data_IF_858832243173
#
_entry.id   IF_858832243173
#
_cell.length_a   1.000
_cell.length_b   1.000
_cell.length_c   1.000
_cell.angle_alpha   90.00
_cell.angle_beta   90.00
_cell.angle_gamma   90.00
#
_symmetry.space_group_name_H-M   'P 1'
#
loop_
_entity.id
_entity.type
_entity.pdbx_description
1 polymer ?
#
# COMPACT_ATOMS: atom_id res chain seq x y z
N UNK A 1 47.03 24.09 -5.53
CA UNK A 1 46.05 23.22 -5.98
C UNK A 1 44.70 21.96 -5.72
N UNK A 2 45.31 21.82 -4.30
CA UNK A 2 44.45 20.61 -3.72
C UNK A 2 42.83 20.95 -3.08
N UNK A 3 42.51 22.37 -2.95
CA UNK A 3 41.56 22.89 -2.60
C UNK A 3 40.47 23.26 -3.38
N UNK A 4 40.75 23.25 -5.00
CA UNK A 4 39.57 22.83 -5.98
C UNK A 4 38.92 21.86 -6.19
N UNK A 5 40.02 20.66 -6.22
CA UNK A 5 39.35 19.82 -6.39
C UNK A 5 38.83 18.86 -5.26
N UNK A 6 38.87 18.93 -4.58
CA UNK A 6 37.95 19.02 -3.42
C UNK A 6 36.47 19.77 -3.47
N UNK A 7 36.30 20.93 -3.79
CA UNK A 7 35.30 21.28 -4.27
C UNK A 7 34.07 20.63 -5.03
N UNK A 8 34.77 20.78 -6.36
CA UNK A 8 34.20 20.05 -7.58
C UNK A 8 33.80 18.46 -7.23
N UNK A 9 34.79 17.70 -6.91
CA UNK A 9 34.46 16.77 -6.16
C UNK A 9 32.66 16.44 -5.26
N UNK A 10 33.18 17.02 -4.38
CA UNK A 10 31.55 17.00 -3.45
C UNK A 10 30.53 17.56 -4.37
N UNK A 11 30.61 18.44 -5.23
CA UNK A 11 29.55 19.25 -6.44
C UNK A 11 28.75 18.44 -7.52
N UNK A 12 29.65 16.85 -7.66
CA UNK A 12 29.56 15.77 -8.72
C UNK A 12 28.89 15.01 -7.52
N UNK A 13 29.20 15.01 -6.65
CA UNK A 13 28.73 13.28 -5.68
C UNK A 13 27.24 14.23 -5.76
N UNK A 14 27.07 15.14 -5.15
CA UNK A 14 26.07 15.77 -4.67
C UNK A 14 24.44 15.92 -6.36
N UNK A 15 25.25 16.17 -7.22
CA UNK A 15 24.32 15.94 -8.46
C UNK A 15 23.78 14.95 -8.95
N UNK A 16 24.79 13.66 -8.34
CA UNK A 16 24.54 12.25 -9.10
C UNK A 16 23.64 11.85 -7.76
N UNK A 17 23.36 12.10 -6.63
CA UNK A 17 22.60 11.73 -5.66
C UNK A 17 21.25 12.05 -6.07
N UNK A 18 21.47 13.61 -6.65
CA UNK A 18 19.98 14.01 -7.15
C UNK A 18 19.22 13.89 -8.31
N UNK A 19 19.63 13.30 -8.96
CA UNK A 19 19.46 12.27 -10.21
C UNK A 19 19.07 10.94 -9.76
N UNK A 20 19.60 10.02 -8.87
CA UNK A 20 19.04 9.07 -8.74
C UNK A 20 17.91 9.00 -8.33
N UNK A 21 17.52 9.81 -7.33
CA UNK A 21 16.48 10.12 -6.17
C UNK A 21 15.28 10.29 -7.42
N UNK A 22 15.58 11.42 -8.69
CA UNK A 22 14.56 11.35 -9.73
C UNK A 22 14.25 10.54 -10.33
N UNK A 23 15.05 9.58 -10.39
CA UNK A 23 14.84 8.17 -11.58
C UNK A 23 14.26 7.02 -10.81
N UNK A 24 14.34 7.20 -9.37
CA UNK A 24 13.14 5.97 -8.45
C UNK A 24 11.99 6.65 -8.29
N UNK A 25 11.49 8.17 -8.27
CA UNK A 25 9.83 8.84 -8.34
C UNK A 25 9.68 8.48 -9.49
N UNK A 26 10.28 8.54 -10.20
CA UNK A 26 9.78 8.35 -11.95
C UNK A 26 9.04 6.75 -12.02
N UNK A 27 10.30 5.68 -11.69
CA UNK A 27 9.28 4.44 -11.80
C UNK A 27 8.31 4.18 -10.79
N UNK A 28 8.11 4.52 -9.69
CA UNK A 28 7.09 3.90 -8.87
C UNK A 28 5.60 4.77 -9.98
N UNK A 29 5.24 5.75 -10.09
CA UNK A 29 4.26 6.12 -10.85
C UNK A 29 4.03 5.66 -12.35
N UNK A 30 4.89 5.76 -12.86
CA UNK A 30 5.11 4.76 -14.07
C UNK A 30 4.68 3.20 -14.22
N UNK A 31 5.37 2.19 -13.33
CA UNK A 31 4.88 1.18 -12.90
C UNK A 31 3.49 1.00 -12.65
N UNK A 32 2.79 1.84 -12.17
CA UNK A 32 1.82 1.71 -11.21
C UNK A 32 0.76 2.22 -12.37
N UNK A 33 1.05 2.75 -13.45
CA UNK A 33 0.10 3.15 -14.66
C UNK A 33 0.34 1.80 -15.73
N UNK A 34 1.75 1.17 -16.29
CA UNK A 34 1.59 -0.17 -16.68
C UNK A 34 0.27 -0.79 -17.35
N UNK A 35 -0.35 -1.07 -16.30
CA UNK A 35 -2.11 -1.86 -16.14
C UNK A 35 -0.99 -2.99 -15.81
N UNK A 36 -0.02 -3.62 -15.24
CA UNK A 36 0.42 -4.66 -14.72
C UNK A 36 0.33 -4.83 -12.87
N UNK A 37 1.00 -3.04 -12.34
CA UNK A 37 1.15 -3.41 -11.06
C UNK A 37 -0.45 -2.35 -10.65
N UNK A 38 -0.15 -3.12 -9.04
CA UNK A 38 -1.08 -2.22 -7.78
C UNK A 38 -0.27 -2.26 -6.53
N UNK A 39 -0.71 -1.39 -6.08
CA UNK A 39 -0.02 -1.00 -4.63
C UNK A 39 -0.76 -1.59 -3.44
N UNK A 40 -0.25 -2.97 -3.13
CA UNK A 40 -1.46 -3.40 -1.51
C UNK A 40 -0.77 -3.04 -0.32
N UNK A 41 -1.27 -2.38 0.32
CA UNK A 41 -0.81 -1.98 1.54
C UNK A 41 -1.44 -2.37 2.82
N UNK A 42 -0.83 -2.92 3.69
CA UNK A 42 -1.26 -3.20 5.33
C UNK A 42 -1.60 -1.81 5.80
N UNK A 43 -2.75 -2.35 6.31
CA UNK A 43 -3.60 -0.77 7.29
C UNK A 43 -2.21 -0.41 8.03
N UNK A 44 -2.08 1.09 8.77
CA UNK A 44 -1.81 1.61 9.37
C UNK A 44 -2.00 0.97 11.09
N UNK A 45 -0.94 1.68 11.40
CA UNK A 45 -0.65 1.12 13.30
C UNK A 45 -1.98 0.89 13.49
N UNK A 46 -2.22 -0.43 14.13
CA UNK A 46 -3.28 -0.22 14.90
C UNK A 46 -3.04 -1.37 16.30
N UNK A 47 -3.26 -0.88 17.40
CA UNK A 47 -2.28 -1.68 18.80
C UNK A 47 -3.15 -2.59 19.33
N UNK A 48 -2.49 -3.96 19.48
CA UNK A 48 -2.90 -4.57 19.92
C UNK A 48 -2.92 -5.94 19.19
N UNK A 49 -3.59 -6.77 19.45
CA UNK A 49 -3.67 -8.40 18.45
C UNK A 49 -5.09 -8.98 18.36
N UNK A 50 -5.37 -8.91 17.36
CA UNK A 50 -6.93 -9.58 16.91
C UNK A 50 -8.20 -8.85 17.02
N UNK A 51 -9.10 -8.69 16.74
CA UNK A 51 -10.30 -7.84 17.03
C UNK A 51 -10.72 -8.39 18.66
N UNK A 52 -11.52 -7.19 19.04
CA UNK A 52 -12.41 -8.20 20.32
C UNK A 52 -13.29 -9.20 20.17
N UNK A 53 -13.44 -10.41 21.27
CA UNK A 53 -14.07 -11.31 20.68
C UNK A 53 -15.78 -10.30 20.12
N UNK A 54 -16.55 -11.54 19.38
CA UNK A 54 -17.95 -10.77 18.94
C UNK A 54 -18.10 -9.27 18.62
N UNK A 55 -16.93 -8.83 18.00
CA UNK A 55 -16.94 -7.64 16.72
C UNK A 55 -17.53 -7.61 15.98
N UNK A 56 -18.26 -6.26 15.58
CA UNK A 56 -19.40 -6.22 14.93
C UNK A 56 -18.15 -5.44 13.25
N UNK A 57 -18.58 -6.55 12.18
CA UNK A 57 -17.66 -5.38 10.79
C UNK A 57 -18.43 -4.38 10.44
N UNK A 58 -19.25 -3.64 11.18
CA UNK A 58 -20.62 -2.51 10.70
C UNK A 58 -20.33 -1.82 12.15
N UNK A 59 -19.40 -2.09 12.68
CA UNK A 59 -19.42 -1.31 14.15
C UNK A 59 -18.29 -0.60 14.67
N UNK A 60 -17.57 0.10 14.12
CA UNK A 60 -15.94 0.67 14.35
C UNK A 60 -15.86 0.98 15.42
N UNK A 61 -16.79 1.00 16.69
CA UNK A 61 -16.33 1.08 18.10
C UNK A 61 -16.05 -0.49 18.46
N UNK A 62 -16.36 -1.67 17.92
CA UNK A 62 -16.50 -3.17 18.74
C UNK A 62 -15.05 -3.46 17.57
N UNK A 63 -14.11 -2.91 17.18
CA UNK A 63 -13.09 -3.46 16.44
C UNK A 63 -11.99 -2.65 17.06
N UNK A 64 -10.49 -3.32 16.83
CA UNK A 64 -9.49 -2.65 17.29
C UNK A 64 -8.69 -1.88 15.82
N UNK A 65 -9.13 -0.48 16.33
CA UNK A 65 -9.24 0.39 15.57
C UNK A 65 -7.61 1.24 15.51
N UNK A 66 -7.33 2.45 14.65
CA UNK A 66 -5.70 3.09 14.54
C UNK A 66 -5.58 3.54 15.56
N UNK A 67 -4.58 3.45 16.24
CA UNK A 67 -3.72 4.23 17.06
C UNK A 67 -3.83 5.95 17.08
N UNK A 68 -3.18 6.67 17.63
CA UNK A 68 -2.52 7.98 17.25
C UNK A 68 -1.66 7.83 16.41
N UNK A 69 -0.57 7.33 16.79
CA UNK A 69 0.72 6.83 16.34
C UNK A 69 -0.16 6.32 14.43
N UNK A 70 -0.51 5.27 14.31
CA UNK A 70 -1.56 5.21 12.80
C UNK A 70 -2.07 6.11 12.33
N UNK A 71 -2.47 6.88 12.74
CA UNK A 71 -3.32 7.55 12.19
C UNK A 71 -2.48 9.06 11.64
N UNK A 72 -1.01 9.69 12.24
CA UNK A 72 -0.16 10.07 11.97
C UNK A 72 0.21 9.78 10.55
N UNK A 73 0.40 8.32 10.78
CA UNK A 73 1.47 6.85 9.96
C UNK A 73 0.99 7.66 8.36
N UNK A 74 -0.85 7.08 8.59
CA UNK A 74 -1.07 7.22 7.51
C UNK A 74 -1.36 8.40 6.73
N UNK A 75 -1.30 9.46 7.29
CA UNK A 75 -1.17 10.88 6.51
C UNK A 75 0.51 10.63 6.18
N UNK A 76 1.46 10.66 7.14
CA UNK A 76 2.58 10.41 6.67
C UNK A 76 2.77 9.97 5.14
N UNK A 77 2.30 8.27 5.40
CA UNK A 77 2.19 7.76 3.95
C UNK A 77 1.84 8.56 2.48
N UNK A 78 0.32 9.22 2.62
CA UNK A 78 -0.32 9.91 1.85
C UNK A 78 0.41 11.26 1.22
N UNK A 79 1.39 11.73 2.24
CA UNK A 79 2.02 12.70 1.84
C UNK A 79 3.37 12.22 1.00
N UNK A 80 3.92 11.26 1.06
CA UNK A 80 4.86 10.04 0.69
C UNK A 80 4.53 9.95 -0.65
N UNK A 81 3.30 8.92 -0.61
CA UNK A 81 2.52 9.05 -1.92
C UNK A 81 2.73 10.11 -3.04
N UNK A 82 2.00 11.60 -2.73
CA UNK A 82 1.88 12.79 -3.36
C UNK A 82 3.57 12.84 -3.71
N UNK A 83 4.43 12.98 -2.79
CA UNK A 83 6.15 13.32 -2.86
C UNK A 83 6.30 11.92 -4.29
N UNK A 84 5.98 10.85 -4.07
CA UNK A 84 6.29 10.39 -5.21
C UNK A 84 5.57 10.64 -7.00
N UNK A 85 4.45 11.68 -6.63
CA UNK A 85 4.00 12.26 -7.91
C UNK A 85 2.62 11.47 -7.54
N UNK A 86 2.27 10.23 -6.85
CA UNK A 86 0.42 9.85 -7.29
C UNK A 86 -0.03 10.82 -6.13
N UNK A 87 -0.83 11.95 -6.94
CA UNK A 87 -1.88 12.74 -6.47
C UNK A 87 -3.32 12.34 -6.36
N UNK A 88 -3.55 11.64 -6.93
CA UNK A 88 -4.59 10.43 -7.37
C UNK A 88 -4.95 9.50 -7.48
N UNK A 89 -5.58 8.41 -6.60
CA UNK A 89 -5.80 7.02 -6.73
C UNK A 89 -7.41 6.55 -6.94
N UNK A 90 -7.28 5.11 -7.37
CA UNK A 90 -8.54 4.50 -7.04
C UNK A 90 -8.09 3.75 -5.84
N UNK A 91 -8.79 3.57 -4.96
CA UNK A 91 -8.55 3.61 -3.78
C UNK A 91 -9.99 2.11 -3.18
N UNK A 92 -9.18 1.02 -2.92
CA UNK A 92 -10.26 -0.13 -2.37
C UNK A 92 -9.59 -0.48 -1.39
N UNK A 93 -10.75 -0.71 -0.23
CA UNK A 93 -10.26 -0.98 1.46
C UNK A 93 -10.58 -2.22 2.01
N UNK A 94 -10.61 -3.13 2.84
CA UNK A 94 -11.12 -3.98 3.69
C UNK A 94 -12.42 -3.43 4.25
N UNK A 95 -13.47 -3.82 4.32
CA UNK A 95 -14.29 -3.19 5.27
C UNK A 95 -14.07 -2.95 6.81
N UNK A 96 -13.26 -3.66 7.10
CA UNK A 96 -12.58 -3.19 8.72
C UNK A 96 -12.23 -1.56 9.38
N UNK A 97 -12.13 -1.37 9.61
CA UNK A 97 -12.44 0.32 9.93
C UNK A 97 -10.77 1.03 9.70
N UNK A 98 -10.11 -0.03 10.53
CA UNK A 98 -8.50 0.46 10.87
C UNK A 98 -7.71 0.16 9.42
N UNK A 99 -8.67 -0.27 7.97
CA UNK A 99 -8.43 -0.02 6.81
C UNK A 99 -8.76 1.08 5.94
N UNK A 100 -10.15 1.39 6.37
CA UNK A 100 -10.95 2.76 5.51
C UNK A 100 -10.48 3.60 6.18
N UNK A 101 -10.29 3.55 7.35
CA UNK A 101 -9.62 4.50 7.99
C UNK A 101 -8.38 5.16 7.45
N UNK A 102 -7.53 4.14 7.69
CA UNK A 102 -6.37 4.29 6.55
C UNK A 102 -6.27 5.24 5.57
N UNK A 103 -6.81 4.31 4.56
CA UNK A 103 -7.31 4.77 2.97
C UNK A 103 -7.70 6.12 2.80
N UNK A 104 -8.49 5.93 3.98
CA UNK A 104 -9.00 7.92 4.70
C UNK A 104 -8.38 8.86 4.43
N UNK A 105 -7.72 8.55 5.57
CA UNK A 105 -5.99 9.46 5.86
C UNK A 105 -4.76 9.28 4.69
N UNK A 106 -4.86 8.77 3.80
CA UNK A 106 -4.05 9.06 2.88
C UNK A 106 -4.65 10.05 1.91
N UNK A 107 -5.62 10.16 2.02
CA UNK A 107 -6.16 11.54 1.35
C UNK A 107 -5.69 11.42 0.07
N UNK A 108 -5.93 10.49 -0.96
CA UNK A 108 -5.89 10.49 -2.64
C UNK A 108 -7.34 10.30 -3.64
N UNK A 109 -8.05 10.37 -2.92
CA UNK A 109 -9.51 9.97 -3.20
C UNK A 109 -10.51 8.89 -2.78
N UNK A 110 -11.45 8.78 -2.86
CA UNK A 110 -12.85 8.01 -2.17
C UNK A 110 -12.24 6.99 -2.52
N UNK A 111 -13.17 6.49 -1.50
CA UNK A 111 -12.08 4.67 -0.85
C UNK A 111 -13.65 4.11 -1.11
N UNK A 112 -13.68 3.40 -1.65
CA UNK A 112 -14.35 1.97 -2.31
C UNK A 112 -14.38 0.76 -1.19
N UNK A 113 -15.43 0.15 -0.63
CA UNK A 113 -15.18 -1.04 0.39
C UNK A 113 -14.85 -2.18 -0.74
N UNK A 114 -14.26 -3.15 -0.69
CA UNK A 114 -14.35 -4.34 -1.42
C UNK A 114 -14.37 -5.79 0.01
N UNK A 115 -15.11 -6.59 0.00
CA UNK A 115 -14.76 -7.67 0.74
C UNK A 115 -13.58 -8.70 0.81
N UNK A 116 -13.29 -8.77 -0.95
CA UNK A 116 -12.04 -9.66 -1.25
C UNK A 116 -10.70 -8.80 -0.33
N UNK A 117 -10.70 -7.76 0.00
CA UNK A 117 -9.71 -6.80 0.90
C UNK A 117 -10.09 -7.49 2.24
N UNK A 118 -10.99 -7.91 2.87
CA UNK A 118 -11.08 -8.71 4.22
C UNK A 118 -10.17 -9.35 4.98
N UNK A 119 -10.17 -9.02 6.20
CA UNK A 119 -9.13 -9.95 7.06
C UNK A 119 -9.80 -11.30 7.36
N UNK A 120 -9.20 -12.62 6.76
CA UNK A 120 -9.52 -14.30 6.93
C UNK A 120 -8.54 -14.56 8.38
N UNK A 121 -8.28 -13.88 9.26
CA UNK A 121 -7.34 -14.01 10.13
C UNK A 121 -8.09 -14.99 11.23
N UNK A 122 -9.84 -14.84 11.54
CA UNK A 122 -10.15 -14.89 12.64
C UNK A 122 -10.46 -17.02 11.90
N UNK A 123 -10.36 -16.70 10.91
CA UNK A 123 -11.23 -18.45 9.82
C UNK A 123 -9.87 -18.15 8.49
N UNK A 124 -9.23 -19.08 8.62
CA UNK A 124 -7.67 -19.52 8.10
C UNK A 124 -8.53 -20.17 6.79
N UNK A 125 -9.75 -21.29 6.94
CA UNK A 125 -10.17 -21.98 6.13
C UNK A 125 -10.47 -21.00 5.12
N UNK A 126 -10.49 -20.09 5.03
CA UNK A 126 -11.19 -18.58 3.47
C UNK A 126 -10.19 -18.30 2.79
N UNK A 127 -8.77 -18.41 3.44
CA UNK A 127 -7.55 -18.04 2.46
C UNK A 127 -7.32 -18.76 0.81
N UNK A 128 -7.94 -19.94 0.42
CA UNK A 128 -7.69 -20.18 -0.46
C UNK A 128 -8.96 -19.30 -1.40
N UNK A 129 -10.20 -19.25 -1.22
CA UNK A 129 -11.18 -18.55 -1.85
C UNK A 129 -11.16 -16.88 -1.25
N UNK A 130 -10.75 -16.27 -0.67
CA UNK A 130 -10.61 -15.03 -0.55
C UNK A 130 -9.09 -14.52 -0.99
N UNK A 131 -8.25 -15.18 -1.50
CA UNK A 131 -6.93 -14.84 -2.38
C UNK A 131 -7.27 -15.10 -3.70
N UNK A 132 -8.22 -15.92 -4.33
CA UNK A 132 -8.46 -16.09 -5.57
C UNK A 132 -9.46 -15.00 -5.68
N UNK A 133 -10.15 -14.52 -4.73
CA UNK A 133 -11.47 -13.29 -4.91
C UNK A 133 -10.56 -11.85 -5.32
N UNK A 134 -9.62 -11.58 -4.42
CA UNK A 134 -8.53 -10.51 -4.64
C UNK A 134 -7.84 -10.57 -6.14
N UNK A 135 -7.17 -11.71 -6.62
CA UNK A 135 -6.49 -11.85 -7.81
C UNK A 135 -8.15 -11.34 -8.62
N UNK A 136 -8.81 -11.50 -8.80
CA UNK A 136 -10.22 -11.53 -9.20
C UNK A 136 -10.42 -10.01 -9.58
N UNK A 137 -10.36 -9.48 -8.22
CA UNK A 137 -10.76 -7.77 -8.44
C UNK A 137 -9.52 -7.41 -8.85
N UNK A 138 -8.18 -7.81 -8.36
CA UNK A 138 -7.34 -6.77 -9.10
C UNK A 138 -7.24 -7.15 -10.36
N UNK A 139 -7.14 -8.05 -11.04
CA UNK A 139 -7.90 -8.16 -12.75
C UNK A 139 -9.01 -7.44 -13.28
N UNK A 140 -10.34 -7.27 -12.73
CA UNK A 140 -11.57 -6.53 -12.73
C UNK A 140 -10.95 -5.30 -12.82
N UNK A 141 -10.05 -4.79 -11.99
CA UNK A 141 -9.77 -3.01 -11.81
C UNK A 141 -8.72 -2.51 -12.48
N UNK A 142 -8.07 -3.48 -13.02
CA UNK A 142 -6.72 -3.30 -14.22
C UNK A 142 -7.31 -3.20 -15.59
N UNK A 143 -8.37 -4.22 -15.83
CA UNK A 143 -8.73 -4.30 -17.28
C UNK A 143 -9.69 -3.45 -17.59
N UNK A 144 -10.01 -2.12 -16.85
CA UNK A 144 -10.76 -0.51 -16.70
C UNK A 144 -9.91 0.20 -17.28
N UNK A 145 -8.63 -0.16 -17.76
CA UNK A 145 -7.60 0.91 -17.97
C UNK A 145 -7.40 1.84 -17.69
N UNK A 146 -7.72 2.11 -16.19
CA UNK A 146 -7.68 3.55 -15.56
C UNK A 146 -6.17 4.02 -15.32
N UNK A 147 -6.22 5.17 -16.10
CA UNK A 147 -4.64 5.96 -15.79
C UNK A 147 -4.20 6.34 -14.21
N UNK A 148 -5.02 5.98 -13.28
CA UNK A 148 -4.67 6.27 -12.11
C UNK A 148 -4.75 4.88 -11.20
N UNK A 149 -3.55 5.36 -10.74
CA UNK A 149 -2.85 4.26 -9.65
C UNK A 149 -3.99 3.40 -9.07
N UNK A 150 -3.99 1.86 -8.50
CA UNK A 150 -4.89 1.30 -7.90
C UNK A 150 -3.94 0.90 -6.84
N UNK A 151 -4.83 1.74 -5.37
CA UNK A 151 -4.18 1.73 -3.89
C UNK A 151 -5.36 0.13 -3.17
N UNK A 152 -4.51 -0.64 -2.72
CA UNK A 152 -5.69 -1.97 -1.97
C UNK A 152 -5.09 -2.42 -0.85
N UNK A 153 -6.04 -1.74 0.26
CA UNK A 153 -5.89 -1.61 1.38
C UNK A 153 -6.47 -2.94 2.44
N UNK A 154 -5.65 -3.76 3.15
CA UNK A 154 -5.87 -4.94 3.24
C UNK A 154 -5.20 -5.19 4.38
N UNK A 155 -4.71 -6.70 4.72
CA UNK A 155 -4.53 -7.47 6.26
C UNK A 155 -2.91 -8.33 6.06
N UNK A 156 -2.27 -8.10 7.18
CA UNK A 156 -1.22 -8.65 6.76
C UNK A 156 -1.16 -10.50 6.15
N UNK A 157 -2.52 -11.34 6.67
CA UNK A 157 -2.80 -12.36 6.62
C UNK A 157 -3.25 -12.38 4.58
N UNK A 158 -3.90 -11.20 4.44
CA UNK A 158 -3.78 -11.21 2.85
C UNK A 158 -2.73 -11.36 2.19
N UNK A 159 -2.07 -10.04 2.15
CA UNK A 159 -0.51 -9.87 1.60
C UNK A 159 0.23 -11.55 1.85
N UNK A 160 -0.08 -12.14 3.45
CA UNK A 160 0.85 -13.14 3.23
C UNK A 160 0.46 -13.91 2.10
N UNK A 161 -1.06 -14.52 2.39
CA UNK A 161 -1.17 -15.51 1.11
C UNK A 161 -1.17 -15.65 0.03
N UNK A 162 -1.83 -13.84 -0.63
CA UNK A 162 -1.16 -13.64 -2.04
C UNK A 162 0.52 -13.68 -2.45
N UNK A 163 1.21 -13.41 -1.69
CA UNK A 163 2.66 -13.30 -2.04
C UNK A 163 3.81 -13.61 -1.61
N UNK A 164 3.44 -14.75 -0.45
CA UNK A 164 4.25 -15.17 0.33
C UNK A 164 5.19 -14.64 1.68
N UNK A 165 5.02 -13.34 1.65
CA UNK A 165 5.99 -12.68 2.59
C UNK A 165 5.19 -11.58 3.81
N UNK A 166 5.67 -11.52 4.60
CA UNK A 166 5.16 -10.63 5.89
C UNK A 166 5.48 -8.61 5.96
N UNK A 167 4.36 -8.28 6.33
CA UNK A 167 5.27 -6.91 5.83
C UNK A 167 4.32 -6.38 7.39
N UNK A 168 5.12 -5.30 7.54
CA UNK A 168 4.83 -4.18 8.88
C UNK A 168 3.27 -3.85 8.49
N UNK A 169 2.98 -3.46 9.55
CA UNK A 169 1.45 -1.88 10.08
C UNK A 169 2.21 -0.60 8.84
N UNK A 170 1.53 -0.19 8.01
CA UNK A 170 1.88 0.57 6.96
C UNK A 170 2.76 0.57 5.64
N UNK A 171 3.39 -0.30 5.63
CA UNK A 171 3.80 -1.11 4.61
C UNK A 171 3.21 -1.32 3.13
N UNK A 172 3.91 -0.98 2.05
CA UNK A 172 3.62 -0.56 0.90
C UNK A 172 4.31 -1.81 -0.24
N UNK A 173 2.92 -2.32 -0.77
CA UNK A 173 3.78 -3.16 -1.83
C UNK A 173 3.48 -3.36 -2.80
N UNK A 174 4.73 -2.41 -3.89
CA UNK A 174 4.48 -2.45 -5.72
C UNK A 174 4.31 -4.13 -6.02
N UNK A 175 3.21 -4.34 -6.62
CA UNK A 175 2.77 -5.46 -6.97
C UNK A 175 2.98 -5.68 -8.51
N UNK A 176 3.57 -6.80 -9.29
CA UNK A 176 3.40 -7.00 -10.39
C UNK A 176 2.30 -8.29 -10.49
N UNK A 177 1.38 -8.34 -11.49
CA UNK A 177 0.44 -9.86 -11.97
C UNK A 177 0.69 -9.75 -12.96
N UNK A 178 -0.05 -11.02 -13.21
CA UNK A 178 -0.09 -11.21 -14.73
C UNK A 178 -1.83 -10.84 -14.98
N UNK A 179 -1.65 -11.63 -16.71
CA UNK A 179 -3.53 -10.79 -16.86
C UNK A 179 -4.51 -11.59 -16.32
N UNK A 180 -3.97 -13.03 -15.44
CA UNK A 180 -4.93 -12.89 -14.51
C UNK A 180 -5.77 -12.43 -12.87
N UNK A 181 -4.28 -11.57 -12.91
CA UNK A 181 -4.39 -11.01 -11.74
C UNK A 181 -3.72 -11.49 -10.66
N UNK A 182 -2.94 -12.78 -11.00
CA UNK A 182 -1.64 -13.64 -9.90
C UNK A 182 -0.62 -12.78 -9.70
N UNK A 183 0.22 -13.47 -8.79
CA UNK A 183 1.37 -12.81 -8.33
C UNK A 183 2.20 -13.13 -9.26
N UNK A 184 3.17 -11.82 -9.40
CA UNK A 184 4.50 -12.23 -10.14
C UNK A 184 5.53 -11.93 -9.52
N UNK A 185 5.91 -10.89 -8.92
CA UNK A 185 6.95 -10.04 -8.08
C UNK A 185 6.54 -8.71 -7.56
N UNK A 186 7.69 -8.61 -6.38
CA UNK A 186 7.15 -7.64 -5.69
C UNK A 186 8.49 -6.37 -5.59
N UNK A 187 7.71 -4.91 -4.79
CA UNK A 187 8.88 -4.48 -4.38
C UNK A 187 8.14 -4.12 -2.86
N UNK A 188 9.06 -4.11 -1.68
CA UNK A 188 8.55 -3.53 -0.46
C UNK A 188 8.68 -1.61 -0.59
N UNK A 189 7.83 -1.02 0.13
CA UNK A 189 8.28 0.14 0.46
C UNK A 189 7.93 0.39 1.91
N UNK A 190 8.45 0.38 2.99
CA UNK A 190 8.62 0.75 4.36
C UNK A 190 7.72 1.83 4.13
N UNK A 191 7.00 1.68 5.53
CA UNK A 191 6.12 2.78 6.03
C UNK A 191 7.02 3.83 6.72
N UNK A 192 6.97 5.40 6.13
CA UNK A 192 7.84 6.15 6.34
C UNK A 192 7.11 6.66 8.19
N UNK A 193 8.27 6.90 8.54
CA UNK A 193 7.95 7.92 9.82
C UNK A 193 7.27 8.84 10.00
N UNK A 194 6.05 8.89 10.96
CA UNK A 194 5.01 10.05 11.04
C UNK A 194 5.90 11.31 11.53
#
# INVERSE_FOLDING_TARGET
MSCVNKKISIFIISLICLLITSQAKAALVDDLKDGQHVLLMRHADAPGYGDPAGYDIGLCSTQRNLGDYGKKQAKAIGSWLRGQGINKAQIFSSPWCRCSDTAQLLDLGSVKIETPLGSFFDDMSLEKKQTKELEQLIKSELDKQSKLPIILLTHHVNIRAFMGKNVSQGDMVLVKVNKNGEYISHVIYPSPKP
#
